data_IF_864671895041
#
_entry.id   IF_864671895041
#
_cell.length_a   1.000
_cell.length_b   1.000
_cell.length_c   1.000
_cell.angle_alpha   90.00
_cell.angle_beta   90.00
_cell.angle_gamma   90.00
#
_symmetry.space_group_name_H-M   'P 1'
#
loop_
_entity.id
_entity.type
_entity.pdbx_description
1 polymer ?
#
# COMPACT_ATOMS: atom_id res chain seq x y z
N UNK A 1 8.81 -41.40 -35.12
CA UNK A 1 10.06 -41.42 -34.16
C UNK A 1 10.47 -39.75 -33.61
N UNK A 2 10.01 -39.09 -32.51
CA UNK A 2 9.85 -37.49 -32.54
C UNK A 2 10.98 -37.52 -31.37
N UNK A 3 12.52 -37.08 -32.19
CA UNK A 3 13.57 -37.39 -30.79
C UNK A 3 13.23 -35.66 -29.96
N UNK A 4 13.33 -36.00 -28.81
CA UNK A 4 13.01 -35.15 -27.75
C UNK A 4 14.42 -34.50 -27.58
N UNK A 5 15.16 -33.33 -28.51
CA UNK A 5 16.34 -32.96 -28.17
C UNK A 5 16.28 -32.40 -26.33
N UNK A 6 16.24 -32.37 -25.18
CA UNK A 6 16.25 -31.57 -24.33
C UNK A 6 17.61 -30.89 -24.14
N UNK A 7 17.13 -29.51 -24.68
CA UNK A 7 18.34 -28.26 -24.42
C UNK A 7 18.54 -27.84 -22.94
N UNK A 8 19.70 -28.89 -22.53
CA UNK A 8 20.56 -28.48 -21.41
C UNK A 8 20.80 -26.89 -21.23
N UNK A 9 20.29 -25.94 -20.07
CA UNK A 9 20.63 -24.63 -20.86
C UNK A 9 22.37 -24.55 -19.59
N UNK A 10 23.12 -24.62 -21.00
CA UNK A 10 24.46 -24.70 -19.99
C UNK A 10 24.92 -23.05 -19.90
N UNK A 11 24.92 -23.41 -18.20
CA UNK A 11 24.79 -21.93 -17.77
C UNK A 11 26.55 -21.55 -17.52
N UNK A 12 27.28 -20.77 -18.20
CA UNK A 12 28.75 -20.71 -18.25
C UNK A 12 29.13 -19.43 -17.15
N UNK A 13 29.21 -20.17 -16.07
CA UNK A 13 29.53 -19.62 -15.04
C UNK A 13 31.28 -18.86 -14.97
N UNK A 14 30.96 -17.90 -15.80
CA UNK A 14 32.25 -16.94 -15.99
C UNK A 14 32.34 -15.91 -15.20
N UNK A 15 32.64 -15.55 -13.99
CA UNK A 15 32.96 -14.20 -13.57
C UNK A 15 32.21 -13.26 -13.09
N UNK A 16 31.09 -13.70 -13.44
CA UNK A 16 30.14 -12.50 -13.13
C UNK A 16 29.60 -11.58 -11.98
N UNK A 17 29.76 -12.53 -10.82
CA UNK A 17 28.89 -12.03 -9.79
C UNK A 17 29.89 -10.55 -8.77
N UNK A 18 31.35 -10.15 -9.67
CA UNK A 18 31.85 -9.22 -9.00
C UNK A 18 31.06 -7.85 -9.23
N UNK A 19 30.67 -8.09 -10.56
CA UNK A 19 30.54 -6.84 -11.51
C UNK A 19 29.15 -6.61 -10.99
N UNK A 20 28.02 -7.59 -10.70
CA UNK A 20 26.87 -7.44 -10.34
C UNK A 20 26.74 -7.10 -9.20
N UNK A 21 27.64 -6.87 -7.91
CA UNK A 21 27.83 -6.83 -6.84
C UNK A 21 28.12 -4.79 -6.38
N UNK A 22 28.61 -4.41 -7.46
CA UNK A 22 29.12 -2.89 -7.67
C UNK A 22 27.95 -2.37 -8.38
N UNK A 23 27.01 -2.93 -9.44
CA UNK A 23 25.95 -2.52 -9.39
C UNK A 23 24.91 -2.46 -8.82
N UNK A 24 24.32 -3.12 -7.82
CA UNK A 24 23.59 -3.35 -6.67
C UNK A 24 24.13 -2.25 -5.90
N UNK A 25 25.28 -1.97 -5.41
CA UNK A 25 25.92 -1.19 -4.38
C UNK A 25 25.95 0.34 -4.71
N UNK A 26 25.63 0.44 -6.18
CA UNK A 26 24.92 2.18 -6.92
C UNK A 26 23.52 1.98 -7.15
N UNK A 27 23.11 0.97 -7.11
CA UNK A 27 21.62 1.53 -7.44
C UNK A 27 20.99 1.40 -5.97
N UNK A 28 21.23 0.80 -5.17
CA UNK A 28 20.81 1.49 -3.69
C UNK A 28 21.56 2.46 -2.95
N UNK A 29 20.43 3.07 -2.34
CA UNK A 29 20.91 4.34 -1.45
C UNK A 29 21.19 3.71 -0.63
N UNK A 30 22.83 3.67 0.27
CA UNK A 30 22.63 3.54 2.04
C UNK A 30 22.02 3.78 3.00
N UNK A 31 21.71 5.28 2.55
CA UNK A 31 21.08 6.15 3.90
C UNK A 31 19.48 5.50 3.92
N UNK A 32 19.29 4.98 4.64
CA UNK A 32 17.97 4.49 5.93
C UNK A 32 17.52 6.04 6.35
N UNK A 33 16.41 6.10 5.87
CA UNK A 33 15.48 7.33 6.36
C UNK A 33 14.85 6.89 7.26
N UNK A 34 15.63 6.67 8.54
CA UNK A 34 14.09 6.44 9.82
C UNK A 34 14.13 8.03 10.13
N UNK A 35 12.48 8.54 10.17
CA UNK A 35 12.26 9.22 10.79
C UNK A 35 11.15 8.95 11.55
N UNK A 36 11.17 7.99 12.58
CA UNK A 36 10.50 7.78 13.49
C UNK A 36 9.86 9.04 13.75
N UNK A 37 8.89 9.48 13.34
CA UNK A 37 8.06 10.49 14.05
C UNK A 37 6.99 10.11 14.72
N UNK A 38 7.42 9.85 15.91
CA UNK A 38 6.48 9.56 17.48
C UNK A 38 5.44 10.51 17.68
N UNK A 39 4.31 10.78 17.24
CA UNK A 39 3.57 11.59 16.97
C UNK A 39 2.57 11.20 18.59
N UNK A 40 3.18 12.61 19.22
CA UNK A 40 2.01 11.89 20.87
C UNK A 40 0.64 12.62 20.56
N UNK A 41 -0.32 11.45 20.57
CA UNK A 41 -1.38 11.73 20.15
C UNK A 41 -2.30 11.47 21.22
N UNK A 42 -2.38 12.36 22.28
CA UNK A 42 -3.63 11.97 23.69
C UNK A 42 -4.95 12.44 23.45
N UNK A 43 -5.30 13.14 22.36
CA UNK A 43 -7.33 12.62 22.27
C UNK A 43 -7.36 12.47 21.05
N UNK A 44 -8.98 12.33 21.21
CA UNK A 44 -9.64 11.05 20.25
C UNK A 44 -9.53 12.56 19.05
N UNK A 45 -9.72 11.92 17.69
CA UNK A 45 -9.59 12.92 16.53
C UNK A 45 -8.50 13.43 15.91
N UNK A 46 -7.45 13.71 17.00
CA UNK A 46 -6.08 14.66 16.76
C UNK A 46 -5.42 13.98 15.71
N UNK A 47 -5.43 12.65 15.13
CA UNK A 47 -4.47 12.00 14.07
C UNK A 47 -5.60 11.16 13.25
N UNK A 48 -6.11 10.93 12.55
CA UNK A 48 -7.20 9.85 11.80
C UNK A 48 -6.05 9.58 10.70
N UNK A 49 -5.72 8.06 10.42
CA UNK A 49 -5.01 7.58 9.12
C UNK A 49 -6.12 7.38 7.98
N UNK A 50 -6.30 7.32 6.49
CA UNK A 50 -7.07 7.02 5.73
C UNK A 50 -6.49 6.52 4.69
N UNK A 51 -6.70 5.30 4.62
CA UNK A 51 -6.35 4.52 2.86
C UNK A 51 -7.64 4.29 2.04
N UNK A 52 -7.83 4.68 0.33
CA UNK A 52 -8.41 4.10 -0.38
C UNK A 52 -8.40 3.01 -1.17
N UNK A 53 -8.82 2.54 -1.14
CA UNK A 53 -8.68 0.95 -2.13
C UNK A 53 -9.39 0.68 -2.69
N UNK A 54 -9.24 0.21 -4.17
CA UNK A 54 -10.04 -0.59 -4.97
C UNK A 54 -10.29 -1.60 -4.62
N UNK A 55 -11.08 -2.24 -4.77
CA UNK A 55 -11.81 -3.44 -4.79
C UNK A 55 -10.80 -4.02 -6.16
N UNK A 56 -10.34 -5.01 -5.87
CA UNK A 56 -8.69 -5.73 -6.80
C UNK A 56 -9.35 -6.62 -8.01
N UNK A 57 -10.90 -6.66 -8.08
CA UNK A 57 -10.89 -7.32 -9.44
C UNK A 57 -12.77 -7.49 -9.29
N UNK A 58 -13.95 -7.38 -8.35
CA UNK A 58 -15.14 -7.44 -8.37
C UNK A 58 -16.12 -6.28 -8.10
N UNK A 59 -17.00 -5.78 -8.46
CA UNK A 59 -18.23 -5.12 -8.21
C UNK A 59 -19.13 -6.03 -7.11
N UNK A 60 -19.10 -5.70 -5.28
CA UNK A 60 -19.94 -6.43 -5.13
C UNK A 60 -21.02 -6.38 -5.17
N UNK A 61 -21.96 -7.27 -5.02
CA UNK A 61 -23.90 -7.35 -5.54
C UNK A 61 -24.52 -5.97 -5.79
N UNK A 62 -24.20 -5.04 -4.64
CA UNK A 62 -24.48 -3.73 -4.35
C UNK A 62 -24.01 -2.91 -5.45
N UNK A 63 -22.70 -2.93 -6.15
CA UNK A 63 -22.33 -2.33 -7.05
C UNK A 63 -21.12 -1.27 -6.68
N UNK A 64 -20.92 -1.60 -5.13
CA UNK A 64 -19.63 -0.83 -4.48
C UNK A 64 -18.49 -1.38 -5.22
N UNK A 65 -17.46 -0.97 -5.09
CA UNK A 65 -15.74 -0.23 -6.09
C UNK A 65 -14.74 -0.18 -5.38
N UNK A 66 -15.13 0.75 -4.24
CA UNK A 66 -14.22 1.14 -3.74
C UNK A 66 -14.58 0.55 -1.59
N UNK A 67 -13.20 1.34 -1.11
CA UNK A 67 -13.54 1.24 0.08
C UNK A 67 -13.01 2.15 0.50
N UNK A 68 -12.77 3.18 1.60
CA UNK A 68 -12.41 3.82 2.64
C UNK A 68 -12.14 3.77 3.89
N UNK A 69 -11.17 3.34 5.00
CA UNK A 69 -10.99 3.42 5.90
C UNK A 69 -10.57 4.70 6.74
N UNK A 70 -11.03 5.08 8.04
CA UNK A 70 -10.65 5.81 8.84
C UNK A 70 -10.16 5.36 9.75
N UNK A 71 -9.06 5.36 10.69
CA UNK A 71 -8.58 5.09 11.81
C UNK A 71 -7.63 5.69 12.57
N UNK A 72 -8.52 6.40 13.86
CA UNK A 72 -8.26 6.85 14.55
C UNK A 72 -7.11 6.01 15.50
N UNK A 73 -5.79 7.34 15.64
CA UNK A 73 -4.70 6.56 15.92
C UNK A 73 -4.60 6.46 17.36
N UNK A 74 -5.40 7.61 18.27
CA UNK A 74 -5.44 7.58 19.81
C UNK A 74 -6.60 6.20 20.28
N UNK A 75 -7.58 6.36 19.86
CA UNK A 75 -8.46 5.26 20.08
C UNK A 75 -8.11 3.94 19.56
N UNK A 76 -7.59 3.65 18.45
CA UNK A 76 -7.88 2.93 17.28
C UNK A 76 -9.12 2.30 16.98
N UNK A 77 -10.27 3.13 16.36
CA UNK A 77 -11.05 3.03 16.46
C UNK A 77 -11.27 3.32 14.47
N UNK A 78 -11.93 1.97 13.92
CA UNK A 78 -11.35 1.44 12.74
C UNK A 78 -13.25 1.95 12.11
N UNK A 79 -12.73 2.92 10.92
CA UNK A 79 -14.39 3.18 10.23
C UNK A 79 -13.88 2.49 9.22
N UNK A 80 -14.94 1.42 8.29
CA UNK A 80 -15.10 1.25 6.84
C UNK A 80 -16.25 1.85 6.33
N UNK A 81 -16.05 2.51 4.99
CA UNK A 81 -17.51 2.78 4.24
C UNK A 81 -17.01 2.23 3.05
N UNK A 82 -17.97 1.66 2.33
CA UNK A 82 -17.83 1.44 0.91
C UNK A 82 -18.60 2.18 -0.06
N UNK A 83 -18.07 2.73 -1.31
CA UNK A 83 -17.92 3.68 -2.09
C UNK A 83 -18.50 2.79 -3.64
N UNK A 84 -19.50 3.39 -4.35
CA UNK A 84 -19.64 3.30 -5.50
C UNK A 84 -18.76 4.02 -6.23
N UNK A 85 -18.39 4.96 -6.44
CA UNK A 85 -17.43 6.11 -6.82
C UNK A 85 -16.19 6.82 -6.07
N UNK A 86 -15.41 7.10 -6.71
CA UNK A 86 -14.55 7.80 -6.22
C UNK A 86 -14.81 8.99 -5.63
N UNK A 87 -16.03 9.83 -6.52
CA UNK A 87 -16.83 11.08 -5.78
C UNK A 87 -17.43 11.20 -4.93
N UNK A 88 -17.72 10.02 -4.08
CA UNK A 88 -18.18 10.41 -2.89
C UNK A 88 -17.60 10.19 -1.89
N UNK A 89 -15.97 10.58 -2.23
CA UNK A 89 -14.80 9.93 -1.10
C UNK A 89 -14.70 11.61 -0.68
N UNK A 90 -14.99 12.73 -1.31
CA UNK A 90 -15.22 14.27 -0.52
C UNK A 90 -16.03 14.29 0.51
N UNK A 91 -17.20 13.96 0.03
CA UNK A 91 -18.85 14.00 0.78
C UNK A 91 -18.38 13.33 2.38
N UNK A 92 -17.47 12.10 2.10
CA UNK A 92 -17.92 11.28 3.07
C UNK A 92 -16.67 11.82 4.28
N UNK A 93 -15.44 12.22 3.49
CA UNK A 93 -14.36 13.07 4.19
C UNK A 93 -14.97 14.50 5.04
N UNK A 94 -15.41 15.13 4.12
CA UNK A 94 -16.03 16.77 5.01
C UNK A 94 -17.20 15.97 5.70
N UNK A 95 -18.06 14.83 6.10
CA UNK A 95 -18.61 14.68 7.07
C UNK A 95 -18.30 14.05 8.25
N UNK A 96 -17.15 12.98 7.58
CA UNK A 96 -16.22 12.39 8.96
C UNK A 96 -15.44 13.70 10.08
N UNK A 97 -14.52 14.61 9.13
CA UNK A 97 -14.64 15.87 9.84
C UNK A 97 -15.53 16.42 10.51
N UNK A 98 -16.42 16.57 9.74
CA UNK A 98 -17.53 17.59 10.58
C UNK A 98 -17.63 16.97 12.18
N UNK A 99 -18.03 15.34 11.90
CA UNK A 99 -18.59 14.87 13.09
C UNK A 99 -17.18 15.03 14.35
N UNK A 100 -16.03 15.26 14.09
CA UNK A 100 -15.17 15.60 14.81
C UNK A 100 -14.73 16.52 15.69
N UNK A 101 -15.50 17.83 15.18
CA UNK A 101 -15.36 19.06 15.56
C UNK A 101 -16.84 19.28 16.72
N UNK A 102 -17.54 18.40 16.84
CA UNK A 102 -18.98 18.70 17.60
C UNK A 102 -18.51 17.26 19.32
#
# INVERSE_FOLDING_TARGET
SKNTNSTKLNIKTSNSFSNYEICLKSKFTSKISRDLILTLVNNFSNLIYYDLEESIKLRTNKGYRYYITFLDYYTKYLKVNLLISRLELIVLVKAFIKRAKV
#
